data_IF_655512300989
#
_entry.id   IF_655512300989
#
_cell.length_a   1.000
_cell.length_b   1.000
_cell.length_c   1.000
_cell.angle_alpha   90.00
_cell.angle_beta   90.00
_cell.angle_gamma   90.00
#
_symmetry.space_group_name_H-M   'P 1'
#
loop_
_entity.id
_entity.type
_entity.pdbx_description
1 polymer ?
#
# COMPACT_ATOMS: atom_id res chain seq x y z
N UNK A 1 -6.07 5.02 -3.26
CA UNK A 1 -4.17 5.48 -3.21
C UNK A 1 -3.47 4.67 -3.28
N UNK A 2 -3.41 3.76 -2.69
CA UNK A 2 -2.44 2.66 -1.82
C UNK A 2 -1.72 1.65 -2.79
N UNK A 3 -3.09 1.34 -3.63
CA UNK A 3 -2.91 0.06 -4.52
C UNK A 3 -2.27 1.01 -6.00
N UNK A 4 -2.38 2.15 -6.38
CA UNK A 4 -1.67 2.57 -7.23
C UNK A 4 -0.09 3.19 -7.24
N UNK A 5 -0.04 3.38 -5.74
CA UNK A 5 1.32 3.46 -5.20
C UNK A 5 2.22 2.23 -4.99
N UNK A 6 1.78 1.16 -4.78
CA UNK A 6 2.07 -0.21 -4.98
C UNK A 6 2.58 -0.57 -5.94
N UNK A 7 1.64 -0.16 -7.38
CA UNK A 7 2.01 -0.49 -8.69
C UNK A 7 3.36 -0.20 -8.91
N UNK A 8 2.82 1.67 -8.58
CA UNK A 8 4.33 2.89 -9.13
C UNK A 8 5.49 2.39 -8.34
N UNK A 9 5.86 2.40 -7.33
CA UNK A 9 6.44 1.96 -6.60
C UNK A 9 7.39 0.66 -6.65
N UNK A 10 6.50 -0.72 -7.34
CA UNK A 10 6.65 -1.38 -7.43
C UNK A 10 6.78 -2.80 -6.80
N UNK A 11 6.41 -2.19 -5.22
CA UNK A 11 5.77 -3.19 -4.59
C UNK A 11 5.41 -4.75 -4.52
N UNK A 12 4.17 -4.52 -5.54
CA UNK A 12 3.31 -5.53 -5.89
C UNK A 12 3.12 -5.78 -7.43
N UNK A 13 3.27 -6.50 -8.24
CA UNK A 13 2.73 -6.69 -9.56
C UNK A 13 1.06 -6.78 -9.19
N UNK A 14 0.30 -5.39 -9.84
CA UNK A 14 -1.47 -5.62 -9.15
C UNK A 14 -2.06 -6.12 -10.04
N UNK A 15 -1.66 -6.56 -11.12
CA UNK A 15 -2.62 -7.19 -12.27
C UNK A 15 -2.61 -8.51 -11.52
N UNK A 16 -1.47 -8.98 -10.92
CA UNK A 16 -0.82 -10.23 -10.63
C UNK A 16 -1.98 -10.86 -9.10
N UNK A 17 -1.29 -9.80 -8.36
CA UNK A 17 -1.93 -10.02 -7.33
C UNK A 17 -3.66 -10.05 -7.35
N UNK A 18 -4.45 -9.25 -8.01
CA UNK A 18 -5.68 -8.89 -8.37
C UNK A 18 -6.29 -10.85 -8.59
N UNK A 19 -5.69 -10.93 -9.58
CA UNK A 19 -6.29 -12.28 -10.01
C UNK A 19 -5.97 -13.16 -9.04
N UNK A 20 -4.77 -12.70 -8.20
CA UNK A 20 -4.90 -14.04 -7.15
C UNK A 20 -5.44 -14.05 -6.26
N UNK A 21 -6.05 -12.60 -5.46
CA UNK A 21 -6.89 -12.73 -5.08
C UNK A 21 -8.39 -13.16 -5.33
N UNK A 22 -8.97 -12.66 -6.58
CA UNK A 22 -9.91 -13.27 -7.01
C UNK A 22 -10.30 -15.14 -7.26
N UNK A 23 -9.28 -15.66 -7.69
CA UNK A 23 -9.19 -16.90 -7.68
C UNK A 23 -9.18 -17.23 -5.66
N UNK A 24 -9.00 -16.28 -5.27
CA UNK A 24 -9.39 -17.03 -3.59
C UNK A 24 -7.40 -17.60 -3.42
N UNK A 25 -6.74 -17.37 -4.12
CA UNK A 25 -5.40 -17.92 -3.62
C UNK A 25 -4.04 -17.26 -2.94
N UNK A 26 -4.88 -15.61 -2.65
CA UNK A 26 -3.91 -15.06 -1.84
C UNK A 26 -4.84 -13.74 -1.14
N UNK A 27 -4.48 -13.44 -0.18
CA UNK A 27 -4.78 -12.28 0.75
C UNK A 27 -4.38 -11.32 0.63
N UNK A 28 -5.51 -9.55 0.74
CA UNK A 28 -5.10 -8.36 0.73
C UNK A 28 -5.92 -7.48 1.61
N UNK A 29 -4.96 -6.87 2.19
CA UNK A 29 -5.29 -5.84 3.43
C UNK A 29 -5.06 -4.58 3.41
N UNK A 30 -5.66 -3.71 3.17
CA UNK A 30 -5.34 -2.24 2.65
C UNK A 30 -6.16 -1.23 3.58
N UNK A 31 -5.16 -0.33 4.26
CA UNK A 31 -6.19 0.13 5.14
C UNK A 31 -4.94 1.85 5.11
N UNK A 32 -5.93 2.96 4.75
CA UNK A 32 -5.49 4.38 4.60
C UNK A 32 -6.22 5.58 5.63
N UNK A 33 -5.58 6.10 6.32
CA UNK A 33 -6.20 7.39 7.56
C UNK A 33 -5.46 8.31 7.06
N UNK A 34 -6.41 9.73 6.70
CA UNK A 34 -5.96 10.85 6.90
C UNK A 34 -5.46 11.24 8.21
N UNK A 35 -4.26 11.66 8.74
CA UNK A 35 -3.68 12.21 9.34
C UNK A 35 -3.95 13.74 9.83
N UNK A 36 -3.92 14.74 9.11
CA UNK A 36 -3.84 15.88 8.71
C UNK A 36 -4.00 16.31 7.47
N UNK A 37 -4.60 17.58 7.09
CA UNK A 37 -4.75 18.10 6.01
C UNK A 37 -4.15 19.66 6.36
N UNK A 38 -3.28 19.64 5.12
CA UNK A 38 -2.76 21.13 4.95
C UNK A 38 -3.44 22.19 3.45
N UNK A 39 -4.05 23.26 3.35
CA UNK A 39 -4.26 23.55 1.95
C UNK A 39 -5.22 22.77 1.27
N UNK A 40 -4.56 22.09 0.02
CA UNK A 40 -4.97 21.03 -0.94
C UNK A 40 -4.18 19.59 -0.38
N UNK A 41 -3.50 19.51 0.17
CA UNK A 41 -2.83 18.46 1.18
C UNK A 41 -3.42 17.85 1.60
N UNK A 42 -3.41 16.44 1.59
CA UNK A 42 -3.54 15.54 3.20
C UNK A 42 -2.43 14.29 2.63
N UNK A 43 -1.84 14.59 4.02
CA UNK A 43 -1.64 13.77 5.11
C UNK A 43 -1.86 12.16 5.75
N UNK A 44 -1.51 11.26 5.37
CA UNK A 44 -2.04 9.88 5.28
C UNK A 44 -0.95 8.70 5.89
N UNK A 45 -0.95 7.86 6.68
CA UNK A 45 -0.58 7.26 7.03
C UNK A 45 -1.47 5.55 6.37
N UNK A 46 -0.72 4.54 5.82
CA UNK A 46 -1.43 3.93 5.34
C UNK A 46 -0.42 2.35 5.58
N UNK A 47 -1.51 1.29 5.19
CA UNK A 47 -0.67 0.12 5.65
C UNK A 47 -1.35 -0.77 4.06
N UNK A 48 0.01 -1.62 3.24
CA UNK A 48 -0.38 -2.43 2.31
C UNK A 48 -0.12 -3.86 2.84
N UNK A 49 -1.20 -5.12 2.91
CA UNK A 49 -0.30 -6.20 3.29
C UNK A 49 -0.83 -7.45 2.21
N UNK A 50 0.13 -8.10 1.29
CA UNK A 50 -0.78 -8.99 0.62
C UNK A 50 0.35 -10.31 0.56
N UNK A 51 -0.49 -11.58 0.97
CA UNK A 51 -0.01 -12.63 1.37
C UNK A 51 -0.45 -13.92 0.48
N UNK A 52 0.65 -14.40 -0.30
CA UNK A 52 0.07 -15.31 -1.03
C UNK A 52 1.14 -17.35 0.04
N UNK A 53 1.17 -18.29 -1.14
CA UNK A 53 1.78 -19.41 -0.46
C UNK A 53 3.46 -18.76 -0.49
N UNK A 54 3.63 -18.59 -1.19
CA UNK A 54 4.72 -18.22 -1.67
C UNK A 54 5.49 -16.87 -1.69
N UNK A 55 5.05 -15.77 -1.07
CA UNK A 55 5.13 -14.24 -1.28
C UNK A 55 4.56 -13.60 -0.22
N UNK A 56 5.09 -12.84 0.78
CA UNK A 56 4.43 -11.71 1.86
C UNK A 56 5.04 -10.94 1.58
N UNK A 57 4.47 -9.58 1.54
CA UNK A 57 4.36 -8.03 1.19
C UNK A 57 3.79 -7.27 2.22
N UNK A 58 4.27 -6.77 2.55
CA UNK A 58 3.96 -6.00 4.39
C UNK A 58 4.72 -4.51 4.24
N UNK A 59 3.78 -3.40 3.66
CA UNK A 59 4.37 -2.35 3.78
C UNK A 59 3.85 -1.28 4.62
N UNK A 60 4.60 -1.18 4.95
CA UNK A 60 3.60 0.51 6.15
C UNK A 60 3.94 2.23 5.50
N UNK A 61 3.29 2.62 5.04
CA UNK A 61 4.11 3.88 4.78
C UNK A 61 2.88 5.37 5.19
N UNK A 62 4.12 6.43 5.27
CA UNK A 62 3.68 8.00 5.73
C UNK A 62 3.95 8.61 4.36
N UNK A 63 2.75 9.15 3.55
CA UNK A 63 2.73 9.93 2.34
C UNK A 63 1.65 10.93 2.61
N UNK A 64 2.31 12.05 1.37
CA UNK A 64 0.90 13.11 1.58
C UNK A 64 0.61 13.16 0.13
N UNK A 65 -0.65 13.11 -0.23
CA UNK A 65 -1.00 13.67 -1.82
C UNK A 65 -1.74 14.90 -1.95
N UNK A 66 -1.74 15.45 -3.37
CA UNK A 66 -2.46 16.94 -3.40
C UNK A 66 -4.10 15.98 -3.38
N UNK A 67 -5.02 16.63 -2.77
CA UNK A 67 -6.60 16.52 -3.08
C UNK A 67 -7.36 16.09 -3.97
N UNK A 68 -8.10 15.78 -4.74
CA UNK A 68 -8.05 15.48 -6.02
C UNK A 68 -6.99 15.03 -6.94
N UNK A 69 -5.99 14.48 -6.80
CA UNK A 69 -4.92 14.34 -7.71
C UNK A 69 -4.46 12.71 -7.07
N UNK A 70 -4.67 12.13 -8.26
CA UNK A 70 -4.36 10.62 -8.09
C UNK A 70 -2.75 10.10 -8.19
N UNK A 71 -2.34 11.19 -9.09
CA UNK A 71 -0.67 10.78 -9.44
C UNK A 71 0.02 12.02 -8.62
N UNK A 72 -0.08 12.87 -8.24
CA UNK A 72 0.41 13.64 -6.80
C UNK A 72 0.87 13.40 -5.56
N UNK A 73 1.36 12.60 -5.65
CA UNK A 73 1.86 11.69 -4.01
C UNK A 73 3.25 12.13 -3.90
N UNK A 74 3.57 12.28 -1.91
CA UNK A 74 5.55 12.30 -2.22
C UNK A 74 5.15 11.06 -0.92
N UNK A 75 6.13 9.68 -0.90
CA UNK A 75 6.52 9.23 0.24
C UNK A 75 7.23 9.79 1.06
N UNK A 76 6.72 10.29 2.67
CA UNK A 76 7.67 10.70 3.46
C UNK A 76 8.43 9.54 4.48
N UNK A 77 7.75 8.51 4.59
CA UNK A 77 8.44 6.94 4.96
C UNK A 77 7.76 6.04 5.15
N UNK A 78 8.47 5.11 4.62
CA UNK A 78 8.10 3.78 4.04
C UNK A 78 9.10 2.39 5.15
N UNK A 79 8.47 1.40 5.56
CA UNK A 79 9.04 0.67 6.58
C UNK A 79 8.10 -1.02 6.31
N UNK A 80 9.12 -1.82 6.18
CA UNK A 80 8.34 -2.91 5.78
C UNK A 80 8.35 -3.88 6.98
N UNK A 81 6.88 -3.97 7.27
CA UNK A 81 6.15 -4.73 8.20
C UNK A 81 6.23 -5.95 8.53
N UNK A 82 6.66 -6.77 7.06
CA UNK A 82 6.80 -7.97 7.19
C UNK A 82 7.54 -8.47 8.76
N UNK A 83 6.52 -9.13 9.25
CA UNK A 83 6.98 -9.69 10.67
C UNK A 83 8.22 -10.89 10.01
N UNK A 84 9.05 -10.92 10.80
CA UNK A 84 10.32 -11.88 10.11
C UNK A 84 9.77 -13.32 10.29
N UNK A 85 9.85 -14.32 10.10
CA UNK A 85 9.85 -15.24 10.30
C UNK A 85 9.21 -15.84 11.21
N UNK A 86 7.54 -15.77 11.15
CA UNK A 86 7.10 -17.15 12.67
C UNK A 86 6.81 -18.43 12.21
N UNK A 87 7.91 -19.08 12.15
CA UNK A 87 7.69 -20.67 12.45
C UNK A 87 7.11 -21.66 11.35
#
# INVERSE_FOLDING_TARGET
MLIQMANREEWLDVHEMMERVEAHKAHLELNADITSTSGKRAYSEGYITYSDRSRNVCKQVVFNFKINSLRSYSISDLHDCSLGEYY
#
